data_IF_086241065412
#
_entry.id   IF_086241065412
#
_cell.length_a   1.000
_cell.length_b   1.000
_cell.length_c   1.000
_cell.angle_alpha   90.00
_cell.angle_beta   90.00
_cell.angle_gamma   90.00
#
_symmetry.space_group_name_H-M   'P 1'
#
loop_
_entity.id
_entity.type
_entity.pdbx_description
1 polymer ?
#
# COMPACT_ATOMS: atom_id res chain seq x y z
N UNK A 1 -15.60 10.35 19.88
CA UNK A 1 -15.12 10.24 18.45
C UNK A 1 -15.91 9.75 17.53
N UNK A 2 -15.56 9.82 16.63
CA UNK A 2 -16.56 9.49 15.41
C UNK A 2 -15.22 8.39 14.53
N UNK A 3 -16.03 6.90 14.65
CA UNK A 3 -15.34 5.63 14.31
C UNK A 3 -15.24 5.75 12.71
N UNK A 4 -14.22 5.56 12.11
CA UNK A 4 -14.24 5.61 10.06
C UNK A 4 -14.39 4.18 10.04
N UNK A 5 -15.36 4.36 9.07
CA UNK A 5 -15.86 3.03 8.34
C UNK A 5 -14.89 2.16 7.99
N UNK A 6 -15.24 0.35 8.53
CA UNK A 6 -14.28 -0.07 8.62
C UNK A 6 -13.57 -0.17 6.39
N UNK A 7 -14.22 -0.27 6.47
CA UNK A 7 -13.95 -0.43 4.59
C UNK A 7 -13.09 0.67 3.95
N UNK A 8 -12.88 1.89 4.92
CA UNK A 8 -11.96 2.73 4.52
C UNK A 8 -10.11 1.73 4.93
N UNK A 9 -10.44 1.08 5.60
CA UNK A 9 -9.11 0.60 6.29
C UNK A 9 -8.03 0.43 4.85
N UNK A 10 -7.07 0.63 5.11
CA UNK A 10 -6.06 0.70 3.64
C UNK A 10 -6.24 0.81 2.29
N UNK A 11 -6.75 2.10 2.44
CA UNK A 11 -7.17 3.40 1.91
C UNK A 11 -5.65 3.55 0.65
N UNK A 12 -5.04 3.55 1.26
CA UNK A 12 -3.75 4.10 0.48
C UNK A 12 -3.06 2.44 0.00
N UNK A 13 -3.41 1.53 0.11
CA UNK A 13 -2.76 0.44 -0.57
C UNK A 13 -3.78 -0.11 -1.84
N UNK A 14 -5.20 0.67 -1.89
CA UNK A 14 -5.75 0.85 -2.92
C UNK A 14 -5.29 1.73 -3.73
N UNK A 15 -5.04 3.10 -3.46
CA UNK A 15 -4.31 3.94 -4.47
C UNK A 15 -3.31 3.69 -5.02
N UNK A 16 -2.61 3.16 -4.19
CA UNK A 16 -1.21 2.29 -5.03
C UNK A 16 -1.78 1.17 -6.10
N UNK A 17 -2.98 0.48 -6.06
CA UNK A 17 -3.24 -0.42 -6.93
C UNK A 17 -3.65 0.44 -7.85
N UNK A 18 -4.71 1.23 -7.78
CA UNK A 18 -4.70 2.40 -8.91
C UNK A 18 -3.60 3.03 -9.58
N UNK A 19 -2.54 3.36 -9.27
CA UNK A 19 -1.35 3.86 -9.85
C UNK A 19 -1.03 2.87 -10.51
N UNK A 20 -0.73 1.31 -10.21
CA UNK A 20 -0.10 0.12 -10.80
C UNK A 20 -0.90 0.10 -11.95
N UNK A 21 -2.42 0.33 -11.93
CA UNK A 21 -3.46 -0.40 -12.89
C UNK A 21 -2.93 0.59 -13.83
N UNK A 22 -3.30 2.25 -13.53
CA UNK A 22 -2.52 3.19 -14.93
C UNK A 22 -2.01 2.80 -15.53
N UNK A 23 -0.63 2.76 -14.57
CA UNK A 23 0.53 2.36 -15.42
C UNK A 23 0.60 1.35 -16.28
N UNK A 24 -0.20 -0.13 -16.16
CA UNK A 24 -0.35 -1.17 -17.00
C UNK A 24 -1.40 -0.79 -18.02
N UNK A 25 -2.17 0.03 -17.84
CA UNK A 25 -3.18 0.45 -18.69
C UNK A 25 -2.29 1.41 -20.07
N UNK A 26 -1.14 1.45 -19.62
CA UNK A 26 0.13 2.55 -20.15
C UNK A 26 0.60 2.11 -21.74
N UNK A 27 0.24 2.45 -23.15
CA UNK A 27 0.68 2.58 -24.43
C UNK A 27 2.38 1.76 -24.35
N UNK A 28 2.94 1.07 -25.10
CA UNK A 28 3.98 1.14 -25.77
C UNK A 28 5.10 0.22 -24.39
N UNK A 29 4.34 -1.14 -24.08
CA UNK A 29 5.04 -1.64 -22.26
C UNK A 29 6.45 -2.33 -23.13
N UNK A 30 6.29 -2.56 -24.23
CA UNK A 30 8.19 -2.97 -25.06
C UNK A 30 8.82 -2.22 -24.48
N UNK A 31 8.94 -0.80 -24.29
CA UNK A 31 10.26 -0.20 -24.15
C UNK A 31 10.64 0.13 -22.61
N UNK A 32 9.34 -0.87 -21.96
CA UNK A 32 9.61 -0.61 -19.89
C UNK A 32 10.63 -1.16 -19.54
N UNK A 33 11.68 -0.45 -18.60
CA UNK A 33 12.30 -0.92 -17.64
C UNK A 33 12.20 -2.20 -16.90
N UNK A 34 12.17 -2.86 -17.79
CA UNK A 34 11.87 -4.32 -17.28
C UNK A 34 12.05 -4.80 -15.74
N UNK A 35 13.76 -4.48 -15.55
CA UNK A 35 14.25 -4.66 -14.23
C UNK A 35 13.39 -4.02 -13.07
N UNK A 36 13.25 -2.39 -13.23
CA UNK A 36 12.27 -2.02 -12.27
C UNK A 36 11.59 -2.49 -12.05
N UNK A 37 10.52 -3.05 -13.69
CA UNK A 37 9.24 -3.47 -13.37
C UNK A 37 9.33 -4.55 -12.51
N UNK A 38 10.19 -5.59 -12.57
CA UNK A 38 10.06 -6.85 -11.71
C UNK A 38 10.32 -7.14 -10.25
N UNK A 39 11.33 -5.74 -9.99
CA UNK A 39 11.22 -4.96 -8.42
C UNK A 39 10.34 -4.87 -8.00
N UNK A 40 9.56 -4.01 -8.49
CA UNK A 40 7.61 -3.24 -8.39
C UNK A 40 7.02 -4.55 -7.63
N UNK A 41 6.90 -5.69 -9.01
CA UNK A 41 6.00 -6.99 -8.66
C UNK A 41 6.74 -7.91 -7.18
N UNK A 42 7.76 -7.84 -7.35
CA UNK A 42 8.62 -8.47 -6.02
C UNK A 42 7.85 -7.27 -4.37
N UNK A 43 7.83 -6.37 -4.73
CA UNK A 43 7.64 -5.89 -3.45
C UNK A 43 6.14 -5.41 -3.37
N UNK A 44 5.08 -5.90 -4.33
CA UNK A 44 3.87 -6.30 -4.29
C UNK A 44 3.92 -7.93 -3.77
N UNK A 45 4.22 -8.87 -4.43
CA UNK A 45 4.44 -9.86 -3.59
C UNK A 45 4.49 -9.96 -2.37
N UNK A 46 5.66 -9.15 -1.47
CA UNK A 46 6.23 -8.91 -0.36
C UNK A 46 4.69 -8.58 0.28
N UNK A 47 4.19 -7.40 -0.40
CA UNK A 47 2.58 -6.47 0.35
C UNK A 47 2.09 -7.48 0.72
N UNK A 48 1.65 -8.37 0.02
CA UNK A 48 0.96 -9.57 -0.24
C UNK A 48 0.89 -10.59 1.23
N UNK A 49 2.06 -10.61 1.80
CA UNK A 49 1.96 -11.49 3.15
C UNK A 49 1.92 -10.55 3.71
N UNK A 50 2.44 -8.82 4.13
CA UNK A 50 2.15 -7.89 5.18
C UNK A 50 0.46 -8.14 5.26
N UNK A 51 -0.61 -7.96 4.10
CA UNK A 51 -1.47 -8.06 4.21
C UNK A 51 -2.19 -9.17 5.35
N UNK A 52 -1.94 -10.13 4.75
CA UNK A 52 -2.50 -11.41 5.26
C UNK A 52 -2.15 -11.22 7.21
N UNK A 53 -0.52 -11.17 7.26
CA UNK A 53 -0.16 -10.59 8.77
C UNK A 53 -1.07 -9.43 9.35
N UNK A 54 -1.41 -8.78 8.46
CA UNK A 54 -2.69 -7.21 9.33
C UNK A 54 -3.82 -7.85 9.22
N UNK A 55 -4.49 -8.66 8.76
CA UNK A 55 -6.19 -9.66 8.80
C UNK A 55 -5.92 -10.16 9.98
N UNK A 56 -4.78 -11.02 9.86
CA UNK A 56 -4.59 -12.55 10.71
C UNK A 56 -4.24 -11.91 12.24
N UNK A 57 -4.13 -10.57 12.68
CA UNK A 57 -3.97 -9.74 13.58
C UNK A 57 -5.37 -9.15 14.39
N UNK A 58 -6.31 -9.05 13.50
CA UNK A 58 -7.94 -8.94 13.56
C UNK A 58 -8.47 -10.03 13.45
N UNK A 59 -8.45 -11.08 13.12
CA UNK A 59 -9.30 -12.51 12.93
C UNK A 59 -8.90 -12.79 14.21
N UNK A 60 -10.06 -13.73 15.10
CA UNK A 60 -10.18 -14.38 16.28
C UNK A 60 -9.05 -15.59 15.96
N UNK A 61 -8.20 -16.06 14.97
CA UNK A 61 -7.48 -16.96 14.77
C UNK A 61 -5.95 -17.11 15.31
N UNK A 62 -5.40 -17.76 17.07
CA UNK A 62 -4.32 -17.94 17.09
C UNK A 62 -3.45 -18.29 16.27
N UNK A 63 -2.61 -17.12 15.42
CA UNK A 63 -1.40 -17.55 14.88
C UNK A 63 -0.40 -18.78 15.51
N UNK A 64 -0.09 -19.02 16.59
CA UNK A 64 0.66 -19.63 17.32
C UNK A 64 0.14 -21.09 18.21
N UNK A 65 -1.74 -20.96 17.85
CA UNK A 65 -2.12 -22.25 18.39
C UNK A 65 -2.33 -23.67 17.86
N UNK A 66 -2.51 -23.07 16.90
CA UNK A 66 -2.23 -24.89 15.88
C UNK A 66 -1.00 -25.63 15.68
N UNK A 67 0.03 -25.01 15.55
CA UNK A 67 1.54 -25.61 15.13
C UNK A 67 1.98 -26.40 16.29
N UNK A 68 1.46 -26.02 17.75
CA UNK A 68 2.43 -26.72 18.62
C UNK A 68 1.67 -26.97 20.01
N UNK A 69 0.06 -27.65 19.91
CA UNK A 69 -0.41 -28.42 20.82
C UNK A 69 -0.55 -27.55 22.30
N UNK A 70 -0.33 -26.25 22.40
CA UNK A 70 -0.42 -25.37 23.36
C UNK A 70 -1.77 -24.78 23.30
N UNK A 71 -2.77 -24.82 24.16
CA UNK A 71 -4.21 -24.11 24.69
C UNK A 71 -3.90 -22.66 24.23
N UNK A 72 -4.09 -22.08 22.62
CA UNK A 72 -3.72 -20.70 22.72
C UNK A 72 -4.76 -19.87 23.74
N UNK A 73 -4.36 -19.79 24.80
CA UNK A 73 -5.29 -19.26 25.67
C UNK A 73 -5.41 -17.46 25.17
N UNK A 74 -6.46 -16.20 25.79
CA UNK A 74 -6.40 -14.91 25.13
C UNK A 74 -4.89 -14.45 25.84
N UNK A 75 -4.66 -13.92 24.49
CA UNK A 75 -3.95 -12.86 24.73
C UNK A 75 -3.67 -11.29 25.38
N UNK A 76 -3.03 -11.22 26.36
CA UNK A 76 -2.98 -9.89 26.85
C UNK A 76 -2.88 -9.08 25.96
N UNK A 77 -3.64 -7.98 26.43
CA UNK A 77 -4.06 -6.75 25.34
C UNK A 77 -3.04 -5.97 25.13
N UNK A 78 -1.70 -5.77 26.51
CA UNK A 78 -0.66 -5.17 25.70
C UNK A 78 0.18 -5.84 24.61
N UNK A 79 0.34 -7.28 24.59
CA UNK A 79 0.39 -8.07 23.64
C UNK A 79 0.04 -7.65 22.25
N UNK A 80 -1.63 -7.52 22.15
CA UNK A 80 -2.46 -7.42 20.98
C UNK A 80 -2.10 -6.10 20.91
N UNK A 81 -2.07 -5.34 21.33
CA UNK A 81 -1.74 -4.12 20.78
C UNK A 81 -0.12 -3.87 20.04
N UNK A 82 0.49 -4.58 20.81
CA UNK A 82 2.48 -4.30 20.23
C UNK A 82 2.30 -5.66 18.81
N UNK A 83 1.19 -6.49 19.01
CA UNK A 83 0.79 -6.81 17.42
C UNK A 83 0.69 -6.63 16.37
N UNK A 84 -0.65 -5.45 16.61
CA UNK A 84 -1.19 -4.65 15.59
C UNK A 84 -0.05 -3.20 15.35
N UNK A 85 0.55 -3.13 16.04
CA UNK A 85 1.33 -1.58 15.60
C UNK A 85 2.62 -2.35 14.80
N UNK A 86 3.04 -3.60 15.32
CA UNK A 86 3.97 -4.11 14.32
C UNK A 86 3.49 -4.84 12.64
N UNK A 87 1.94 -5.28 13.07
CA UNK A 87 1.73 -5.26 11.64
C UNK A 87 1.70 -4.36 10.39
N UNK A 88 1.16 -2.80 11.01
CA UNK A 88 1.27 -1.64 10.66
C UNK A 88 2.52 -1.11 10.18
N UNK A 89 3.60 -1.31 11.13
CA UNK A 89 4.80 -0.69 11.03
C UNK A 89 5.40 -1.17 9.71
N UNK A 90 5.42 -2.56 9.50
CA UNK A 90 5.88 -3.64 8.40
C UNK A 90 5.16 -3.14 7.42
N UNK A 91 3.44 -3.44 7.26
CA UNK A 91 2.85 -2.33 6.07
C UNK A 91 3.23 -1.52 5.59
N UNK A 92 3.62 -0.40 6.59
CA UNK A 92 4.44 1.46 5.97
C UNK A 92 5.18 1.03 5.03
N UNK A 93 5.83 0.23 5.94
CA UNK A 93 7.56 -0.10 5.01
C UNK A 93 7.33 -0.91 3.93
N UNK A 94 6.30 -1.99 3.61
CA UNK A 94 6.19 -2.15 2.51
C UNK A 94 5.57 -1.00 1.23
N UNK A 95 4.74 -0.37 1.83
CA UNK A 95 3.64 0.88 1.27
C UNK A 95 4.99 1.88 0.67
N UNK A 96 5.38 1.93 1.41
CA UNK A 96 7.55 2.87 1.34
C UNK A 96 7.88 2.47 -0.06
N UNK A 97 8.56 1.38 0.09
CA UNK A 97 8.65 0.45 -0.66
C UNK A 97 8.24 1.06 -2.38
N UNK A 98 6.75 0.59 -2.31
CA UNK A 98 6.34 0.72 -3.32
C UNK A 98 6.41 2.01 -3.78
N UNK A 99 6.05 2.80 -2.97
CA UNK A 99 6.01 4.19 -3.48
C UNK A 99 7.33 5.02 -4.14
N UNK A 100 8.33 4.45 -3.77
CA UNK A 100 9.91 4.56 -4.16
C UNK A 100 9.98 3.95 -5.46
N UNK A 101 9.34 2.54 -6.09
CA UNK A 101 9.50 1.66 -6.98
C UNK A 101 8.78 2.29 -8.12
N UNK A 102 7.30 2.78 -7.70
CA UNK A 102 6.66 3.53 -8.63
C UNK A 102 7.18 4.59 -9.40
N UNK A 103 8.29 5.85 -7.97
CA UNK A 103 8.92 7.17 -9.26
C UNK A 103 9.91 6.30 -9.51
N UNK A 104 10.55 5.27 -9.10
CA UNK A 104 12.19 4.89 -10.41
C UNK A 104 11.41 4.60 -11.71
N UNK A 105 10.34 3.62 -11.45
CA UNK A 105 9.62 3.39 -13.00
C UNK A 105 9.16 3.96 -13.68
N UNK A 106 8.44 5.34 -12.74
CA UNK A 106 7.64 6.68 -13.28
C UNK A 106 9.11 7.55 -14.22
N UNK A 107 10.61 7.23 -13.43
CA UNK A 107 11.73 7.94 -14.56
C UNK A 107 12.02 7.34 -15.53
N UNK A 108 12.34 6.09 -14.87
CA UNK A 108 12.88 5.16 -16.70
C UNK A 108 11.93 4.77 -17.47
N UNK A 109 10.80 4.88 -17.24
CA UNK A 109 9.89 4.28 -18.37
C UNK A 109 9.19 5.37 -19.10
N UNK A 110 8.69 6.91 -18.42
CA UNK A 110 7.75 7.52 -18.60
C UNK A 110 8.39 9.10 -19.55
N UNK A 111 10.16 8.73 -20.02
CA UNK A 111 10.29 9.84 -21.18
C UNK A 111 9.38 9.60 -22.17
N UNK A 112 8.23 8.46 -22.47
CA UNK A 112 7.69 8.11 -23.28
C UNK A 112 6.12 7.83 -23.28
N UNK A 113 5.67 8.24 -21.76
CA UNK A 113 4.14 8.01 -21.93
C UNK A 113 3.35 9.08 -22.00
N UNK A 114 2.81 8.83 -23.29
CA UNK A 114 1.53 9.98 -23.87
C UNK A 114 0.32 10.29 -22.90
N UNK A 115 0.43 9.20 -22.31
CA UNK A 115 -0.96 9.85 -20.72
C UNK A 115 -0.16 10.92 -20.02
N UNK A 116 -0.22 11.82 -20.40
CA UNK A 116 0.10 13.19 -19.59
C UNK A 116 -0.53 13.07 -18.34
N UNK A 117 -2.10 12.76 -18.18
CA UNK A 117 -2.48 12.63 -16.72
C UNK A 117 -1.74 11.88 -15.87
N UNK A 118 -1.43 10.95 -16.23
CA UNK A 118 -0.70 9.82 -15.06
C UNK A 118 0.65 10.58 -15.09
N UNK A 119 1.29 10.73 -15.73
CA UNK A 119 2.40 11.31 -15.77
C UNK A 119 2.35 12.55 -14.33
N UNK A 120 1.44 13.64 -14.60
CA UNK A 120 1.22 14.56 -13.59
C UNK A 120 0.69 14.05 -12.18
N UNK A 121 -0.24 13.34 -12.25
CA UNK A 121 -0.41 12.51 -11.31
C UNK A 121 0.81 11.61 -10.26
N UNK A 122 1.56 10.86 -11.07
CA UNK A 122 2.87 10.45 -10.52
C UNK A 122 3.79 10.95 -9.72
N UNK A 123 3.79 12.47 -10.50
CA UNK A 123 4.61 13.47 -10.37
C UNK A 123 4.24 14.10 -8.95
N UNK A 124 2.78 14.58 -8.93
CA UNK A 124 2.43 15.41 -7.70
C UNK A 124 2.50 14.48 -6.31
N UNK A 125 2.65 12.57 -6.46
CA UNK A 125 2.30 12.28 -5.23
C UNK A 125 3.58 11.68 -5.12
N UNK A 126 3.88 11.35 -6.23
CA UNK A 126 5.39 10.24 -5.95
C UNK A 126 6.75 10.73 -6.13
N UNK A 127 7.05 12.29 -6.49
CA UNK A 127 8.03 12.63 -6.62
C UNK A 127 8.65 12.95 -5.72
N UNK A 128 9.76 13.38 -5.04
CA UNK A 128 10.67 13.64 -4.21
C UNK A 128 10.26 14.71 -3.45
N UNK A 129 10.36 15.82 -4.57
CA UNK A 129 9.89 16.90 -3.64
C UNK A 129 8.47 17.84 -4.20
N UNK A 130 7.81 16.73 -4.22
CA UNK A 130 6.18 16.84 -4.30
C UNK A 130 5.59 16.72 -2.89
N UNK A 131 5.00 17.83 -2.14
CA UNK A 131 4.41 18.09 -0.84
C UNK A 131 3.88 16.54 -0.24
N UNK A 132 3.08 16.30 -0.75
CA UNK A 132 2.97 14.79 -0.65
C UNK A 132 3.55 13.51 -0.35
N UNK A 133 4.65 13.66 -1.05
CA UNK A 133 6.26 12.48 -0.51
C UNK A 133 6.43 13.04 0.47
N UNK A 134 6.60 14.30 0.57
CA UNK A 134 7.88 14.78 1.57
C UNK A 134 6.75 14.25 2.96
N UNK A 135 5.50 14.72 3.20
CA UNK A 135 4.77 14.57 4.08
C UNK A 135 4.85 12.95 4.48
N UNK A 136 4.51 12.16 3.68
CA UNK A 136 4.33 11.17 3.15
C UNK A 136 5.56 10.25 4.00
N UNK A 137 6.63 10.97 3.62
CA UNK A 137 8.24 10.55 4.50
C UNK A 137 7.84 11.00 6.53
N UNK A 138 7.54 12.15 6.29
CA UNK A 138 7.81 12.94 7.74
C UNK A 138 6.77 12.16 8.51
N UNK A 139 5.77 12.30 8.22
CA UNK A 139 3.98 12.56 9.17
C UNK A 139 3.40 11.48 9.15
N UNK A 140 3.87 10.37 8.13
CA UNK A 140 2.54 9.58 7.65
C UNK A 140 2.72 8.30 8.87
N UNK A 141 1.68 8.16 9.44
CA UNK A 141 0.98 6.76 11.03
C UNK A 141 0.44 5.94 10.51
N UNK A 142 1.12 4.86 9.97
CA UNK A 142 0.30 3.71 9.07
C UNK A 142 -0.75 3.07 10.26
N UNK A 143 -0.64 2.84 11.31
CA UNK A 143 -1.41 2.49 12.22
C UNK A 143 -1.04 2.41 13.70
N UNK A 144 -1.26 2.69 14.68
CA UNK A 144 -1.11 2.94 16.05
C UNK A 144 -2.07 2.42 17.38
N UNK A 145 -2.15 1.75 17.76
CA UNK A 145 -3.33 1.68 18.96
C UNK A 145 -3.14 2.24 20.30
N UNK A 146 -4.50 2.85 20.69
CA UNK A 146 -4.33 4.23 21.63
C UNK A 146 -4.05 3.06 22.88
N UNK A 147 -3.88 4.00 24.15
CA UNK A 147 -3.16 3.23 25.74
C UNK A 147 -4.42 2.48 26.09
N UNK A 148 -5.46 2.68 25.71
CA UNK A 148 -6.54 1.56 26.41
C UNK A 148 -6.81 0.11 25.50
N UNK A 149 -5.96 0.26 24.09
CA UNK A 149 -6.29 -0.83 23.32
C UNK A 149 -7.22 -0.58 22.54
N UNK A 150 -8.30 -0.10 22.17
CA UNK A 150 -9.68 -0.49 22.11
C UNK A 150 -9.76 0.50 20.77
N UNK A 151 -8.79 1.52 20.49
CA UNK A 151 -8.76 2.19 19.37
C UNK A 151 -7.47 1.87 18.39
N UNK A 152 -7.84 1.99 16.77
CA UNK A 152 -6.32 1.75 15.83
C UNK A 152 -6.28 3.10 15.71
N UNK A 153 -5.38 3.84 15.74
CA UNK A 153 -5.52 5.37 15.18
C UNK A 153 -4.57 5.62 13.81
N UNK A 154 -4.82 6.19 12.78
CA UNK A 154 -4.24 6.30 11.58
C UNK A 154 -3.86 7.37 10.83
N UNK A 155 -3.08 7.89 9.80
CA UNK A 155 -3.18 9.07 9.19
C UNK A 155 -2.55 8.60 7.44
N UNK A 156 -4.04 9.02 6.67
CA UNK A 156 -4.04 8.61 5.64
C UNK A 156 -3.50 9.90 4.78
N UNK A 157 -2.95 9.72 3.40
CA UNK A 157 -2.83 11.13 2.76
C UNK A 157 -3.81 10.50 1.36
N UNK A 158 -4.39 11.59 1.28
CA UNK A 158 -5.60 11.75 0.25
C UNK A 158 -4.25 12.19 -0.75
N UNK A 159 -4.87 11.26 -1.92
CA UNK A 159 -4.10 10.97 -3.64
C UNK A 159 -5.17 11.96 -4.38
N UNK A 160 -4.83 12.55 -5.18
CA UNK A 160 -5.77 13.51 -5.61
C UNK A 160 -5.70 12.77 -7.50
N UNK A 161 -6.82 12.60 -8.09
CA UNK A 161 -6.91 11.79 -9.16
C UNK A 161 -6.65 13.14 -10.07
N UNK A 162 -6.99 13.92 -10.20
CA UNK A 162 -6.67 15.36 -11.27
C UNK A 162 -5.91 16.07 -10.79
N UNK A 163 -4.35 16.09 -9.96
CA UNK A 163 -3.18 17.06 -9.88
C UNK A 163 -3.46 18.38 -10.48
N UNK A 164 -3.56 19.65 -10.18
CA UNK A 164 -2.81 20.80 -11.00
C UNK A 164 -1.40 20.40 -11.41
N UNK A 165 -1.71 20.95 -12.46
CA UNK A 165 0.07 20.84 -13.69
C UNK A 165 0.96 21.30 -12.50
N UNK A 166 0.79 22.71 -11.78
CA UNK A 166 2.38 22.95 -10.30
C UNK A 166 2.06 22.33 -9.16
N UNK A 167 3.29 21.70 -9.06
CA UNK A 167 3.80 21.09 -7.77
C UNK A 167 3.12 21.96 -6.71
N UNK A 168 2.44 22.76 -6.38
CA UNK A 168 2.97 23.73 -5.20
C UNK A 168 1.60 24.33 -4.75
N UNK A 169 0.50 23.28 -5.13
CA UNK A 169 -0.63 24.28 -4.24
C UNK A 169 -1.91 23.36 -3.34
N UNK A 170 -1.31 21.81 -3.12
CA UNK A 170 -2.22 21.21 -2.18
C UNK A 170 -1.95 22.05 -0.51
N UNK A 171 -2.11 22.88 -0.21
CA UNK A 171 -1.34 23.07 1.38
C UNK A 171 -1.75 22.65 2.33
N UNK A 172 -0.62 21.68 2.51
CA UNK A 172 -0.37 20.42 3.98
C UNK A 172 -1.64 20.28 4.42
N UNK A 173 -2.51 21.69 5.11
CA UNK A 173 -3.59 20.89 6.48
C UNK A 173 -4.87 20.55 5.62
N UNK A 174 -4.90 20.24 4.21
CA UNK A 174 -5.86 19.28 3.62
C UNK A 174 -5.17 18.17 3.01
N UNK A 175 -4.07 17.83 2.81
CA UNK A 175 -3.68 16.34 2.43
C UNK A 175 -3.78 15.35 3.61
N UNK A 176 -3.84 15.94 4.84
CA UNK A 176 -4.00 14.75 6.12
C UNK A 176 -5.80 14.05 5.97
N UNK A 177 -5.76 12.66 6.12
CA UNK A 177 -7.06 12.32 6.28
C UNK A 177 -6.95 11.24 8.47
N UNK A 178 -7.37 11.79 8.99
CA UNK A 178 -6.71 10.93 10.70
C UNK A 178 -7.97 9.92 10.56
N UNK A 179 -7.58 8.61 10.79
CA UNK A 179 -8.92 7.47 10.49
C UNK A 179 -8.41 7.09 11.95
N UNK A 180 -10.02 6.49 12.51
CA UNK A 180 -9.85 5.89 13.66
C UNK A 180 -10.96 4.47 13.70
N UNK A 181 -9.92 3.43 14.01
CA UNK A 181 -11.00 2.23 14.17
C UNK A 181 -11.54 1.49 15.71
N UNK A 182 -12.50 1.21 15.68
CA UNK A 182 -12.72 0.63 17.12
C UNK A 182 -12.35 -0.92 16.78
N UNK A 183 -11.19 -1.58 17.60
CA UNK A 183 -10.40 -2.92 17.75
C UNK A 183 -10.87 -3.48 19.08
N UNK A 184 -11.73 -2.65 20.12
CA UNK A 184 -12.26 -3.19 21.19
C UNK A 184 -12.92 -4.17 21.55
N UNK A 185 -13.81 -4.87 20.62
CA UNK A 185 -15.06 -5.48 20.48
C UNK A 185 -14.18 -6.49 19.39
N UNK A 186 -15.05 -8.06 19.64
CA UNK A 186 -14.37 -8.85 18.66
C UNK A 186 -15.33 -8.49 17.14
N UNK A 187 -16.49 -8.30 16.95
CA UNK A 187 -17.46 -7.42 16.08
C UNK A 187 -16.84 -6.63 15.53
N UNK A 188 -15.97 -5.58 16.20
CA UNK A 188 -15.35 -4.83 15.37
C UNK A 188 -14.16 -5.00 14.59
N UNK A 189 -13.26 -6.01 15.44
CA UNK A 189 -12.22 -6.71 14.20
C UNK A 189 -12.52 -7.55 13.72
N UNK A 190 -13.29 -8.02 13.84
CA UNK A 190 -13.73 -9.20 12.87
C UNK A 190 -14.47 -8.71 11.31
N UNK A 191 -15.16 -7.28 11.79
CA UNK A 191 -15.33 -6.49 10.31
C UNK A 191 -14.12 -5.62 10.00
N UNK A 192 -13.07 -5.56 10.32
CA UNK A 192 -11.86 -5.37 9.85
C UNK A 192 -10.92 -6.55 9.28
N UNK A 193 -10.63 -7.28 9.93
CA UNK A 193 -10.13 -8.33 9.42
C UNK A 193 -10.64 -8.67 7.82
N UNK A 194 -12.45 -8.56 7.62
CA UNK A 194 -13.06 -8.59 6.76
C UNK A 194 -12.65 -7.37 5.50
N UNK A 195 -12.89 -6.75 5.71
CA UNK A 195 -12.30 -4.87 5.23
C UNK A 195 -10.79 -5.61 4.90
N UNK A 196 -9.93 -5.62 5.87
CA UNK A 196 -8.31 -6.23 5.04
C UNK A 196 -8.74 -7.73 4.19
N UNK A 197 -9.42 -7.96 4.09
CA UNK A 197 -9.09 -9.14 3.23
C UNK A 197 -9.56 -8.96 1.68
N UNK A 198 -10.89 -7.94 1.31
CA UNK A 198 -11.11 -7.52 0.33
C UNK A 198 -9.67 -7.13 -0.17
N UNK A 199 -9.00 -6.11 0.69
CA UNK A 199 -7.90 -5.61 0.06
C UNK A 199 -6.79 -6.75 -0.20
N UNK A 200 -6.66 -7.70 0.29
CA UNK A 200 -5.98 -8.99 0.12
C UNK A 200 -6.38 -9.12 -1.77
N UNK A 201 -8.05 -9.20 -1.47
CA UNK A 201 -8.52 -9.79 -2.79
C UNK A 201 -7.93 -8.69 -4.26
N UNK A 202 -8.23 -7.51 -3.66
CA UNK A 202 -8.08 -6.91 -4.78
C UNK A 202 -6.53 -6.83 -4.86
N UNK A 203 -5.48 -6.36 -4.03
CA UNK A 203 -4.34 -7.21 -4.46
C UNK A 203 -3.43 -8.18 -4.98
N UNK A 204 -4.72 -9.39 -5.08
CA UNK A 204 -4.30 -10.34 -5.81
C UNK A 204 -4.42 -10.18 -6.94
N UNK A 205 -5.71 -9.64 -7.38
CA UNK A 205 -5.97 -9.58 -8.76
C UNK A 205 -4.72 -8.10 -9.60
N UNK A 206 -4.23 -7.42 -8.88
CA UNK A 206 -3.45 -6.45 -9.17
C UNK A 206 -1.73 -7.32 -10.04
N UNK A 207 -1.85 -7.93 -8.26
CA UNK A 207 -0.30 -8.61 -8.88
C UNK A 207 -0.95 -9.87 -9.60
N UNK A 208 -1.72 -10.00 -10.32
CA UNK A 208 -1.63 -11.33 -11.16
C UNK A 208 -1.70 -10.55 -12.51
N UNK A 209 -2.71 -9.15 -12.52
CA UNK A 209 -2.78 -8.55 -14.07
C UNK A 209 -1.16 -7.91 -14.20
N UNK A 210 -0.38 -7.68 -13.20
CA UNK A 210 1.35 -7.49 -13.24
C UNK A 210 1.96 -8.23 -13.84
N UNK A 211 1.84 -9.74 -13.49
CA UNK A 211 2.09 -10.87 -13.61
C UNK A 211 1.99 -10.84 -15.42
N UNK A 212 0.98 -10.89 -15.49
CA UNK A 212 0.10 -11.62 -16.61
C UNK A 212 0.93 -9.99 -18.32
N UNK A 213 1.07 -9.18 -17.92
CA UNK A 213 2.14 -8.00 -18.31
C UNK A 213 3.33 -8.21 -18.81
N UNK A 214 3.96 -8.97 -17.52
CA UNK A 214 5.09 -9.09 -17.70
C UNK A 214 5.42 -10.22 -18.48
N UNK A 215 4.69 -11.11 -18.12
CA UNK A 215 4.51 -12.91 -19.21
C UNK A 215 4.78 -12.46 -20.67
N UNK A 216 3.31 -11.33 -21.05
CA UNK A 216 3.15 -10.50 -22.56
C UNK A 216 4.22 -10.00 -23.05
N UNK A 217 5.30 -9.49 -22.18
CA UNK A 217 5.97 -7.68 -22.67
C UNK A 217 7.45 -8.28 -22.67
N UNK A 218 7.88 -8.73 -21.67
CA UNK A 218 9.27 -8.81 -21.08
C UNK A 218 10.02 -9.95 -21.53
N UNK A 219 10.89 -9.63 -22.75
CA UNK A 219 12.18 -10.96 -23.32
C UNK A 219 12.56 -10.98 -21.80
N UNK A 220 13.43 -12.59 -22.16
CA UNK A 220 14.70 -12.50 -21.07
C UNK A 220 15.62 -11.71 -21.26
N UNK A 221 16.00 -11.35 -22.68
CA UNK A 221 17.18 -10.25 -22.83
C UNK A 221 16.52 -8.97 -22.70
N UNK A 222 15.38 -8.66 -22.76
CA UNK A 222 15.43 -7.16 -21.74
C UNK A 222 15.25 -7.14 -20.47
N UNK A 223 15.65 -8.60 -19.79
CA UNK A 223 15.31 -8.63 -18.48
C UNK A 223 17.05 -8.45 -17.91
N UNK A 224 17.50 -9.15 -18.74
CA UNK A 224 19.37 -9.34 -18.80
C UNK A 224 20.48 -8.11 -19.02
N UNK A 225 19.99 -7.80 -20.21
CA UNK A 225 20.28 -6.72 -21.36
C UNK A 225 19.36 -5.67 -21.06
N UNK A 226 19.33 -5.03 -20.17
CA UNK A 226 18.14 -3.62 -20.10
C UNK A 226 19.24 -2.14 -21.13
N UNK A 227 17.92 -1.95 -22.35
CA UNK A 227 18.72 -1.11 -22.51
C UNK A 227 18.81 0.10 -22.22
N UNK A 228 18.85 1.00 -22.06
CA UNK A 228 18.84 2.24 -21.75
C UNK A 228 18.56 3.11 -22.90
N UNK A 229 17.22 3.57 -22.58
CA UNK A 229 15.92 4.33 -23.32
C UNK A 229 16.28 5.61 -22.78
#
# INVERSE_FOLDING_TARGET
MMHTAPDEILREVRDLHQFILALLASPDKTRWHWPSYYLLYVDMDRMAWRLRGTRTVFADEPLFGKAAGFAAGPRPVAGQAEAVDDAFADLGKAQGSIVGRLWHMSRNTLTVIEDKQLRQRMRAHLHPKSEWYQVFRSDYCPGRVSADGRTLERSILKTDPEPPDRIHDLGETNLHVHQTFDIGTDAARNLLAQAVARVEDEHARVSRAMADCFLAHCSLEALLHPSSV
#
